data_IF_090785519304
#
_entry.id   IF_090785519304
#
_cell.length_a   1.000
_cell.length_b   1.000
_cell.length_c   1.000
_cell.angle_alpha   90.00
_cell.angle_beta   90.00
_cell.angle_gamma   90.00
#
_symmetry.space_group_name_H-M   'P 1'
#
loop_
_entity.id
_entity.type
_entity.pdbx_description
1 polymer ?
#
# COMPACT_ATOMS: atom_id res chain seq x y z
N UNK A 1 4.01 21.59 10.23
CA UNK A 1 4.68 20.80 9.67
C UNK A 1 5.93 21.06 10.12
N UNK A 2 7.16 20.12 9.58
CA UNK A 2 8.47 20.38 10.40
C UNK A 2 9.07 20.96 9.40
N UNK A 3 10.09 21.52 10.37
CA UNK A 3 11.16 22.91 9.26
C UNK A 3 11.81 21.62 8.17
N UNK A 4 12.25 20.37 8.68
CA UNK A 4 12.99 19.48 7.26
C UNK A 4 12.22 19.20 5.98
N UNK A 5 10.66 19.20 6.74
CA UNK A 5 9.65 18.61 5.48
C UNK A 5 9.75 20.14 4.97
N UNK A 6 9.35 20.95 5.78
CA UNK A 6 9.06 22.69 4.76
C UNK A 6 10.46 22.69 3.93
N UNK A 7 11.27 22.37 3.92
CA UNK A 7 12.44 22.57 3.25
C UNK A 7 12.84 21.47 2.16
N UNK A 8 12.00 20.38 2.44
CA UNK A 8 12.17 19.52 1.38
C UNK A 8 11.13 19.59 0.52
N UNK A 9 9.79 20.26 0.87
CA UNK A 9 8.83 20.87 -0.08
C UNK A 9 9.21 22.51 -0.99
N UNK A 10 9.69 22.81 0.20
CA UNK A 10 10.37 24.24 -0.79
C UNK A 10 10.85 23.91 -2.01
N UNK A 11 12.03 22.99 -2.54
CA UNK A 11 13.09 22.65 -2.90
C UNK A 11 12.33 21.92 -4.13
N UNK A 12 11.43 21.16 -4.03
CA UNK A 12 11.16 20.10 -4.80
C UNK A 12 9.85 20.91 -5.46
N UNK A 13 9.25 22.16 -4.70
CA UNK A 13 8.48 22.79 -5.48
C UNK A 13 8.81 23.13 -6.63
N UNK A 14 9.87 23.87 -6.03
CA UNK A 14 10.22 25.12 -7.37
C UNK A 14 10.34 23.89 -8.88
N UNK A 15 10.48 22.92 -9.01
CA UNK A 15 10.69 21.92 -10.01
C UNK A 15 9.49 22.30 -10.48
N UNK A 16 9.01 22.71 -11.84
CA UNK A 16 8.21 23.08 -12.44
C UNK A 16 6.50 21.61 -13.09
N UNK A 17 7.51 20.59 -13.21
CA UNK A 17 7.26 19.40 -13.43
C UNK A 17 6.40 18.80 -12.04
N UNK A 18 6.71 19.43 -11.21
CA UNK A 18 6.56 18.47 -10.27
C UNK A 18 4.99 18.78 -9.60
N UNK A 19 3.84 17.90 -9.73
CA UNK A 19 2.54 17.79 -9.58
C UNK A 19 2.50 17.48 -7.97
N UNK A 20 2.61 16.59 -7.07
CA UNK A 20 2.11 16.30 -5.78
C UNK A 20 3.68 16.02 -5.05
N UNK A 21 4.10 16.23 -3.36
CA UNK A 21 4.97 15.24 -3.09
C UNK A 21 4.20 14.97 -1.40
N UNK A 22 4.11 13.27 -1.56
CA UNK A 22 3.17 12.80 -0.69
C UNK A 22 4.45 11.94 0.23
N UNK A 23 4.11 12.17 1.43
CA UNK A 23 4.94 11.86 2.46
C UNK A 23 4.42 10.15 2.91
N UNK A 24 5.18 9.14 3.05
CA UNK A 24 4.10 7.84 3.60
C UNK A 24 5.04 7.03 3.86
N UNK A 25 4.67 5.97 4.50
CA UNK A 25 5.89 4.56 5.33
C UNK A 25 5.91 5.49 6.86
N UNK A 26 6.63 5.12 7.63
CA UNK A 26 7.30 5.17 8.95
C UNK A 26 6.85 6.15 9.56
N UNK A 27 7.55 6.91 8.59
CA UNK A 27 7.87 8.83 9.16
C UNK A 27 5.85 9.23 9.00
N UNK A 28 5.46 8.72 8.11
CA UNK A 28 4.48 9.41 7.96
C UNK A 28 2.94 9.30 9.20
N UNK A 29 3.34 7.87 9.61
CA UNK A 29 2.61 7.40 10.78
C UNK A 29 3.27 8.18 12.02
N UNK A 30 4.13 8.60 12.04
CA UNK A 30 5.06 8.79 13.56
C UNK A 30 5.71 7.55 14.58
N UNK A 31 5.78 6.70 13.91
CA UNK A 31 6.72 5.88 13.97
C UNK A 31 8.48 5.58 13.94
N UNK A 32 8.51 6.19 12.72
CA UNK A 32 9.59 6.93 12.53
C UNK A 32 10.82 7.03 13.82
N UNK A 33 11.93 6.43 13.69
CA UNK A 33 13.11 6.68 14.53
C UNK A 33 13.62 7.97 14.13
N UNK A 34 14.96 8.72 14.56
CA UNK A 34 15.69 9.24 14.47
C UNK A 34 16.60 8.83 13.21
N UNK A 35 16.68 7.61 12.67
CA UNK A 35 17.21 7.04 12.15
C UNK A 35 16.23 6.55 10.52
N UNK A 36 15.05 6.40 10.66
CA UNK A 36 14.27 6.45 9.95
C UNK A 36 14.42 7.38 8.59
N UNK A 37 14.68 6.24 7.26
CA UNK A 37 14.59 7.48 6.09
C UNK A 37 13.36 7.90 5.89
N UNK A 38 12.97 8.56 5.09
CA UNK A 38 12.05 9.54 4.95
C UNK A 38 11.42 9.11 3.31
N UNK A 39 10.40 8.33 3.41
CA UNK A 39 9.52 7.87 2.60
C UNK A 39 8.56 8.65 1.38
N UNK A 40 9.03 9.28 0.06
CA UNK A 40 8.55 10.19 -0.39
C UNK A 40 7.67 9.56 -2.03
N UNK A 41 6.78 9.47 -2.18
CA UNK A 41 6.22 9.68 -3.47
C UNK A 41 5.96 10.90 -4.19
N UNK A 42 6.93 11.21 -5.24
CA UNK A 42 6.80 12.66 -6.02
C UNK A 42 6.14 12.34 -7.22
N UNK A 43 5.14 13.18 -7.70
CA UNK A 43 4.44 12.31 -8.78
C UNK A 43 4.82 14.04 -10.23
N UNK A 44 5.33 13.75 -11.48
CA UNK A 44 5.82 14.35 -12.37
C UNK A 44 4.95 14.50 -13.61
N UNK A 45 5.11 15.44 -14.38
CA UNK A 45 4.74 15.31 -15.90
C UNK A 45 5.19 14.69 -16.37
N UNK A 46 6.63 14.70 -16.85
CA UNK A 46 7.66 13.94 -17.51
C UNK A 46 8.58 13.28 -16.64
N UNK A 47 8.64 11.82 -17.08
CA UNK A 47 9.95 11.35 -16.86
C UNK A 47 11.26 11.65 -16.78
N UNK A 48 11.57 12.92 -18.00
CA UNK A 48 12.78 13.12 -17.51
C UNK A 48 13.23 13.82 -16.89
N UNK A 49 12.40 14.33 -16.12
CA UNK A 49 12.71 15.15 -15.05
C UNK A 49 13.08 14.56 -13.42
N UNK A 50 12.72 12.93 -13.70
CA UNK A 50 13.19 12.24 -12.75
C UNK A 50 14.98 12.92 -11.93
N UNK A 51 15.69 12.77 -13.26
CA UNK A 51 17.05 13.24 -13.26
C UNK A 51 17.22 14.18 -12.05
N UNK A 52 16.85 15.44 -12.61
CA UNK A 52 16.57 16.62 -11.39
C UNK A 52 16.11 16.51 -10.59
N UNK A 53 15.18 15.53 -10.29
CA UNK A 53 14.46 15.40 -8.78
C UNK A 53 15.67 14.93 -7.97
N UNK A 54 16.55 13.50 -8.67
CA UNK A 54 17.54 12.70 -8.17
C UNK A 54 18.80 13.66 -7.49
N UNK A 55 18.98 14.62 -8.17
CA UNK A 55 20.17 15.62 -7.84
C UNK A 55 19.88 16.32 -7.07
N UNK A 56 18.73 17.10 -6.60
CA UNK A 56 17.73 17.61 -5.90
C UNK A 56 17.74 17.03 -4.40
N UNK A 57 17.28 15.74 -4.75
CA UNK A 57 17.35 14.62 -3.14
C UNK A 57 18.70 14.91 -2.34
N UNK A 58 19.53 14.56 -3.31
CA UNK A 58 20.94 14.37 -2.97
C UNK A 58 21.39 15.65 -2.13
N UNK A 59 21.32 16.58 -2.69
CA UNK A 59 21.37 17.82 -1.78
C UNK A 59 20.67 18.12 -1.00
N UNK A 60 19.25 17.98 -0.71
CA UNK A 60 18.19 17.69 0.73
C UNK A 60 18.97 16.95 1.60
N UNK A 61 19.58 15.88 1.21
CA UNK A 61 19.90 14.52 2.44
C UNK A 61 21.19 15.46 2.97
N UNK A 62 21.71 16.17 1.97
CA UNK A 62 23.25 16.58 2.54
C UNK A 62 22.95 17.69 3.89
N UNK A 63 21.86 18.27 3.63
CA UNK A 63 21.45 19.91 4.21
C UNK A 63 20.53 19.26 5.70
N UNK A 64 19.85 18.04 5.38
CA UNK A 64 19.14 17.61 6.64
C UNK A 64 19.54 16.49 7.51
N UNK A 65 20.52 15.63 6.67
CA UNK A 65 20.99 14.74 7.03
C UNK A 65 20.82 13.58 7.55
N UNK A 66 20.09 13.61 6.62
CA UNK A 66 18.65 11.94 6.47
C UNK A 66 18.89 11.76 5.27
N UNK A 67 18.33 10.19 5.12
CA UNK A 67 18.30 9.84 3.81
C UNK A 67 16.29 10.07 3.00
N UNK A 68 16.55 10.09 2.42
CA UNK A 68 15.34 10.47 1.11
C UNK A 68 14.96 8.89 0.77
N UNK A 69 14.05 8.32 0.50
CA UNK A 69 13.57 7.49 -0.47
C UNK A 69 12.69 7.76 -1.69
N UNK A 70 13.33 8.62 -2.80
CA UNK A 70 12.53 9.11 -3.88
C UNK A 70 11.29 7.72 -4.68
N UNK A 71 10.36 7.37 -4.78
CA UNK A 71 9.58 6.80 -5.54
C UNK A 71 9.17 8.42 -6.61
N UNK A 72 9.21 8.27 -7.78
CA UNK A 72 9.07 9.14 -8.70
C UNK A 72 8.38 8.57 -9.92
N UNK A 73 7.55 9.10 -9.88
CA UNK A 73 6.07 8.59 -11.16
C UNK A 73 5.57 9.49 -12.15
N UNK A 74 5.32 9.79 -12.95
CA UNK A 74 4.43 10.17 -13.44
C UNK A 74 2.83 9.47 -13.45
N UNK A 75 1.86 10.30 -13.50
CA UNK A 75 0.42 10.11 -13.26
C UNK A 75 0.05 9.06 -14.28
N UNK A 76 0.73 8.53 -15.76
CA UNK A 76 0.56 7.37 -16.24
C UNK A 76 1.14 5.61 -15.51
N UNK A 77 2.42 6.27 -15.09
CA UNK A 77 3.39 5.31 -14.42
C UNK A 77 2.57 5.00 -13.05
N UNK A 78 2.08 5.71 -12.09
CA UNK A 78 1.13 5.66 -11.06
C UNK A 78 -0.01 4.42 -11.10
N UNK A 79 -0.43 4.35 -12.16
CA UNK A 79 -1.62 3.29 -13.18
C UNK A 79 -0.97 1.87 -12.83
N UNK A 80 0.32 1.95 -12.96
CA UNK A 80 1.14 0.73 -12.92
C UNK A 80 1.96 0.31 -11.38
N UNK A 81 1.96 0.91 -10.89
CA UNK A 81 2.49 0.86 -9.74
C UNK A 81 1.95 -0.39 -8.51
N UNK A 82 2.61 -0.81 -7.47
CA UNK A 82 2.01 -1.79 -6.75
C UNK A 82 1.26 -1.31 -6.29
N UNK A 83 0.43 -2.38 -6.03
CA UNK A 83 -1.17 -2.19 -5.19
C UNK A 83 -0.93 -1.85 -3.76
N UNK A 84 0.27 -2.62 -3.24
CA UNK A 84 0.41 -2.59 -2.33
C UNK A 84 0.82 -0.75 -1.32
N UNK A 85 1.73 -0.13 -2.47
CA UNK A 85 2.41 1.17 -2.46
C UNK A 85 1.70 1.74 -2.66
N UNK A 86 0.08 1.58 -3.50
CA UNK A 86 -0.53 2.47 -3.71
C UNK A 86 -1.33 2.67 -2.44
N UNK A 87 -1.86 1.51 -1.69
CA UNK A 87 -2.76 0.99 -0.70
C UNK A 87 -1.94 2.11 0.89
N UNK A 88 -0.66 1.94 0.76
CA UNK A 88 0.14 2.88 1.93
C UNK A 88 0.39 3.96 1.56
N UNK A 89 0.29 4.70 0.71
CA UNK A 89 -0.15 5.74 0.06
C UNK A 89 -1.45 6.48 0.35
N UNK A 90 -2.10 5.74 0.13
CA UNK A 90 -3.99 6.13 0.05
C UNK A 90 -4.17 6.16 1.44
N UNK A 91 -4.01 5.12 3.02
CA UNK A 91 -4.23 4.59 3.53
C UNK A 91 -3.69 5.67 4.80
N UNK A 92 -2.36 6.07 4.61
CA UNK A 92 -1.16 6.51 5.42
C UNK A 92 -0.39 7.65 5.32
N UNK A 93 -0.41 8.04 3.76
CA UNK A 93 -0.18 9.04 3.32
C UNK A 93 -0.35 10.33 3.61
N UNK A 94 0.67 11.53 3.25
CA UNK A 94 -0.06 12.58 4.00
C UNK A 94 1.08 13.54 2.57
N UNK A 95 -0.03 14.49 2.19
CA UNK A 95 0.02 15.60 1.22
C UNK A 95 0.66 16.90 1.76
N UNK A 96 2.58 16.44 1.30
CA UNK A 96 3.18 17.70 1.68
C UNK A 96 2.74 19.05 0.51
N UNK A 97 2.95 18.67 -0.47
CA UNK A 97 2.72 20.00 -1.98
C UNK A 97 1.73 19.15 -2.91
N UNK A 98 1.02 20.08 -3.30
CA UNK A 98 -0.04 19.64 -4.48
C UNK A 98 -0.39 20.77 -5.52
N UNK A 99 0.31 21.17 -6.39
CA UNK A 99 0.05 22.00 -7.44
C UNK A 99 -0.95 22.10 -7.98
N UNK A 100 -1.70 21.29 -8.17
CA UNK A 100 -2.89 21.05 -8.99
C UNK A 100 -3.51 20.30 -8.91
N UNK A 101 -5.02 19.76 -8.67
CA UNK A 101 -6.05 18.97 -8.34
C UNK A 101 -5.06 17.32 -9.33
N UNK A 102 -4.71 16.52 -8.77
CA UNK A 102 -4.45 15.23 -8.82
C UNK A 102 -5.72 14.14 -9.75
N UNK A 103 -6.06 14.25 -10.82
CA UNK A 103 -7.10 13.44 -11.00
C UNK A 103 -6.69 11.70 -11.15
N UNK A 104 -6.72 10.95 -9.87
CA UNK A 104 -6.34 9.61 -9.84
C UNK A 104 -7.63 8.79 -10.25
N UNK A 105 -7.89 7.64 -11.07
CA UNK A 105 -8.88 7.14 -11.31
C UNK A 105 -9.24 6.54 -10.60
N UNK A 106 -10.49 6.76 -10.47
CA UNK A 106 -11.50 5.61 -9.05
C UNK A 106 -10.83 4.06 -8.89
N UNK A 107 -10.98 3.28 -10.54
CA UNK A 107 -10.95 2.48 -10.37
C UNK A 107 -9.62 1.96 -9.77
N UNK A 108 -8.19 2.66 -9.80
CA UNK A 108 -7.14 2.65 -8.92
C UNK A 108 -7.73 2.30 -7.64
N UNK A 109 -8.67 3.02 -7.01
CA UNK A 109 -8.59 2.89 -5.62
C UNK A 109 -10.05 1.54 -5.43
N UNK A 110 -10.72 1.37 -5.98
CA UNK A 110 -11.75 0.64 -6.51
C UNK A 110 -11.78 -0.91 -6.87
N UNK A 111 -10.37 -1.10 -7.51
CA UNK A 111 -9.80 -2.66 -8.23
C UNK A 111 -9.79 -3.40 -7.12
N UNK A 112 -8.64 -2.82 -5.84
CA UNK A 112 -8.47 -3.31 -4.26
C UNK A 112 -9.57 -4.27 -4.00
N UNK A 113 -9.71 -5.51 -4.44
CA UNK A 113 -10.75 -6.24 -3.76
C UNK A 113 -9.82 -6.89 -2.59
N UNK A 114 -10.54 -6.47 -1.09
CA UNK A 114 -9.94 -6.83 0.17
C UNK A 114 -10.16 -7.98 0.68
N UNK A 115 -8.95 -8.66 0.83
CA UNK A 115 -8.59 -9.82 1.19
C UNK A 115 -8.45 -9.50 2.36
N UNK A 116 -9.25 -10.43 3.07
CA UNK A 116 -9.21 -10.90 4.72
C UNK A 116 -8.67 -12.38 4.56
N UNK A 117 -7.07 -12.07 5.54
CA UNK A 117 -6.99 -13.69 5.94
C UNK A 117 -7.10 -14.04 7.00
N UNK A 118 -8.07 -15.14 7.48
CA UNK A 118 -8.55 -15.65 8.55
C UNK A 118 -7.75 -17.12 9.06
N UNK A 119 -7.39 -17.20 10.12
CA UNK A 119 -6.46 -17.95 10.67
C UNK A 119 -6.80 -18.55 11.92
N UNK A 120 -7.02 -20.24 12.07
CA UNK A 120 -7.83 -20.86 12.99
C UNK A 120 -7.21 -22.05 13.32
N UNK A 121 -7.46 -22.52 14.58
CA UNK A 121 -7.16 -23.82 15.00
C UNK A 121 -8.32 -24.46 15.18
N UNK A 122 -8.75 -25.50 15.32
CA UNK A 122 -9.22 -26.69 16.10
C UNK A 122 -8.96 -27.50 16.84
N UNK A 123 -7.54 -27.50 17.53
CA UNK A 123 -7.27 -28.14 18.59
C UNK A 123 -7.68 -28.49 19.80
N UNK A 124 -8.87 -27.50 19.91
CA UNK A 124 -9.96 -27.57 21.24
C UNK A 124 -11.54 -28.49 20.27
N UNK A 125 -11.60 -28.96 19.38
CA UNK A 125 -12.50 -29.77 19.36
C UNK A 125 -12.37 -30.93 19.16
N UNK A 126 -13.25 -31.79 19.29
CA UNK A 126 -13.19 -33.28 19.56
C UNK A 126 -13.50 -33.85 17.58
N UNK A 127 -13.30 -35.10 17.68
CA UNK A 127 -13.12 -35.64 15.80
C UNK A 127 -14.59 -35.16 15.41
N UNK A 128 -15.75 -35.64 16.15
CA UNK A 128 -17.14 -35.23 15.46
C UNK A 128 -17.36 -33.77 15.56
N UNK A 129 -16.78 -32.47 16.27
CA UNK A 129 -16.69 -31.31 15.92
C UNK A 129 -15.82 -30.67 14.73
N UNK A 130 -14.32 -31.64 14.73
CA UNK A 130 -14.06 -31.39 13.58
C UNK A 130 -14.59 -31.36 12.05
N UNK A 131 -14.82 -32.89 12.15
CA UNK A 131 -15.95 -33.33 11.14
C UNK A 131 -17.11 -32.48 10.77
N UNK A 132 -17.90 -32.07 11.33
CA UNK A 132 -18.66 -31.08 11.23
C UNK A 132 -18.73 -29.97 10.77
N UNK A 133 -17.50 -29.53 11.29
CA UNK A 133 -16.56 -27.92 10.57
C UNK A 133 -16.71 -27.95 9.48
N UNK A 134 -15.81 -29.13 9.17
CA UNK A 134 -15.08 -29.32 8.10
C UNK A 134 -16.04 -29.44 6.96
N UNK A 135 -17.15 -30.05 7.02
CA UNK A 135 -18.32 -30.33 6.13
C UNK A 135 -19.19 -28.62 6.11
N UNK A 136 -19.19 -28.00 7.13
CA UNK A 136 -20.10 -26.85 7.12
C UNK A 136 -19.19 -25.89 6.53
N UNK A 137 -17.98 -26.37 6.35
CA UNK A 137 -17.55 -24.72 6.46
C UNK A 137 -16.33 -25.16 4.84
N UNK A 138 -16.19 -25.90 4.14
CA UNK A 138 -15.65 -26.73 3.09
C UNK A 138 -16.56 -27.21 2.23
N UNK A 139 -17.37 -27.59 2.68
CA UNK A 139 -18.17 -28.64 1.44
C UNK A 139 -18.05 -29.54 1.81
N UNK A 140 -19.05 -30.85 1.31
CA UNK A 140 -18.83 -32.07 1.14
C UNK A 140 -19.13 -32.46 -0.75
N UNK A 141 -18.23 -33.24 -1.16
CA UNK A 141 -18.29 -34.18 -2.52
C UNK A 141 -18.25 -35.16 -1.81
N UNK A 142 -19.40 -36.45 -2.10
CA UNK A 142 -19.05 -37.61 -1.66
C UNK A 142 -20.47 -38.05 -2.29
N UNK A 143 -20.19 -38.96 -2.98
CA UNK A 143 -21.90 -40.05 -3.99
C UNK A 143 -22.85 -39.07 -3.30
N UNK A 144 -24.06 -39.27 -2.85
CA UNK A 144 -25.05 -38.68 -2.77
C UNK A 144 -25.29 -37.32 -2.44
N UNK A 145 -24.14 -36.98 -1.57
CA UNK A 145 -24.29 -35.77 -0.76
C UNK A 145 -23.07 -34.58 -1.76
N UNK A 146 -23.92 -33.77 -2.26
CA UNK A 146 -22.90 -32.38 -2.82
C UNK A 146 -23.46 -31.23 -2.14
N UNK A 147 -23.25 -30.84 -1.69
CA UNK A 147 -23.29 -29.36 -0.92
C UNK A 147 -22.01 -28.51 -1.19
N UNK A 148 -22.19 -27.21 -0.87
CA UNK A 148 -21.42 -26.08 -1.12
C UNK A 148 -20.92 -25.49 0.77
N UNK A 149 -19.79 -25.60 0.93
CA UNK A 149 -19.85 -25.04 2.42
C UNK A 149 -19.49 -23.62 2.04
N UNK A 150 -19.43 -22.97 3.59
CA UNK A 150 -19.37 -21.47 3.87
C UNK A 150 -18.24 -21.15 3.02
N UNK A 151 -16.93 -21.47 2.62
CA UNK A 151 -15.44 -20.82 2.08
C UNK A 151 -16.44 -20.60 0.41
N UNK A 152 -16.98 -21.82 0.26
CA UNK A 152 -17.00 -21.42 -1.65
C UNK A 152 -18.21 -20.35 -1.50
N UNK A 153 -19.71 -20.34 -0.34
CA UNK A 153 -20.22 -19.40 -0.84
C UNK A 153 -19.82 -17.91 -0.26
N UNK A 154 -18.80 -17.62 -0.02
CA UNK A 154 -18.28 -16.32 0.12
C UNK A 154 -17.29 -16.28 -1.07
N UNK A 155 -16.99 -16.87 -1.70
CA UNK A 155 -15.85 -16.96 -2.51
C UNK A 155 -14.47 -17.14 -1.88
N UNK A 156 -13.80 -17.47 -1.21
CA UNK A 156 -12.97 -17.58 -0.34
C UNK A 156 -11.75 -18.98 -0.75
N UNK A 157 -10.84 -19.07 -0.59
CA UNK A 157 -9.95 -20.17 -1.19
C UNK A 157 -8.93 -20.69 0.39
N UNK A 158 -9.05 -21.91 0.49
CA UNK A 158 -7.92 -22.58 1.27
C UNK A 158 -6.66 -22.43 1.12
N UNK A 159 -5.73 -21.33 1.91
CA UNK A 159 -4.70 -21.47 1.84
C UNK A 159 -3.38 -22.58 2.26
N UNK A 160 -3.60 -22.97 3.93
CA UNK A 160 -3.38 -23.52 4.20
C UNK A 160 -4.32 -24.62 5.15
N UNK A 161 -4.06 -25.94 5.79
CA UNK A 161 -4.53 -26.19 6.95
C UNK A 161 -4.76 -25.28 8.25
N UNK A 162 -6.11 -24.50 8.37
CA UNK A 162 -6.48 -23.42 9.33
C UNK A 162 -6.07 -22.11 8.85
N UNK A 163 -6.03 -22.07 7.55
CA UNK A 163 -5.46 -20.39 6.79
C UNK A 163 -6.74 -20.67 5.53
N UNK A 164 -7.35 -19.72 5.41
CA UNK A 164 -8.58 -19.12 4.24
C UNK A 164 -8.17 -17.58 4.46
#
# INVERSE_FOLDING_TARGET
>A
MDRMLKKIVKVLSEIQDVKAVILYGSFARKEGSLRSDIDLLILTMQKKTEKIIEEKVIGIEKDIGRTIQPTIRTLEELKKTDTGLLQNIFQEGKILYLKEPVDVPSSLILEQKPWVIYSFRLSSLNQNQKAKFNNDFYGRQKGKYNYKGLLNEVGGQKLSAGSI
#
